data_IF_182713630716
#
_entry.id   IF_182713630716
#
_cell.length_a   1.000
_cell.length_b   1.000
_cell.length_c   1.000
_cell.angle_alpha   90.00
_cell.angle_beta   90.00
_cell.angle_gamma   90.00
#
_symmetry.space_group_name_H-M   'P 1'
#
loop_
_entity.id
_entity.type
_entity.pdbx_description
1 polymer ?
#
# COMPACT_ATOMS: atom_id res chain seq x y z
N UNK A 1 1.17 -21.64 32.43
CA UNK A 1 0.07 -20.40 32.03
C UNK A 1 0.83 -18.91 31.47
N UNK A 2 1.38 -18.46 31.57
CA UNK A 2 2.25 -17.38 31.15
C UNK A 2 2.40 -17.19 29.65
N UNK A 3 2.92 -18.60 28.99
CA UNK A 3 2.26 -18.81 27.59
C UNK A 3 1.23 -18.61 26.79
N UNK A 4 0.18 -19.11 27.41
CA UNK A 4 -1.23 -18.82 26.14
C UNK A 4 -1.50 -17.02 26.78
N UNK A 5 -1.82 -16.36 27.85
CA UNK A 5 -1.81 -15.01 28.16
C UNK A 5 -1.42 -14.31 27.15
N UNK A 6 0.06 -14.07 26.75
CA UNK A 6 0.75 -13.68 25.41
C UNK A 6 -0.15 -14.52 24.10
N UNK A 7 0.57 -15.84 23.96
CA UNK A 7 0.24 -16.59 22.60
C UNK A 7 -1.44 -15.50 22.21
N UNK A 8 -2.21 -16.08 22.94
CA UNK A 8 -3.42 -14.96 22.69
C UNK A 8 -3.38 -13.78 22.03
N UNK A 9 -3.38 -13.04 22.54
CA UNK A 9 -3.41 -11.77 21.91
C UNK A 9 -2.25 -11.32 20.56
N UNK A 10 -1.04 -12.11 20.97
CA UNK A 10 -0.38 -11.98 19.85
C UNK A 10 -1.11 -13.02 18.52
N UNK A 11 -2.07 -13.57 18.46
CA UNK A 11 -2.44 -14.70 17.86
C UNK A 11 -3.50 -13.91 17.36
N UNK A 12 -4.30 -13.37 18.06
CA UNK A 12 -5.48 -12.47 17.53
C UNK A 12 -5.37 -10.71 16.93
N UNK A 13 -3.90 -10.63 17.31
CA UNK A 13 -3.43 -9.33 16.69
C UNK A 13 -3.09 -9.94 14.99
N UNK A 14 -2.00 -11.11 14.75
CA UNK A 14 -1.59 -11.41 13.37
C UNK A 14 -2.87 -11.59 12.50
N UNK A 15 -3.99 -12.65 13.16
CA UNK A 15 -5.07 -12.52 12.53
C UNK A 15 -6.15 -11.51 11.85
N UNK A 16 -5.96 -10.24 12.44
CA UNK A 16 -6.94 -9.29 12.81
C UNK A 16 -5.97 -8.36 11.63
N UNK A 17 -4.70 -8.79 11.62
CA UNK A 17 -4.19 -7.51 10.92
C UNK A 17 -3.82 -8.43 9.06
N UNK A 18 -3.88 -9.58 9.72
CA UNK A 18 -4.06 -10.81 8.13
C UNK A 18 -5.33 -9.62 7.57
N UNK A 19 -6.47 -10.25 8.38
CA UNK A 19 -7.99 -9.57 7.75
C UNK A 19 -7.72 -8.15 7.10
N UNK A 20 -7.39 -7.48 7.95
CA UNK A 20 -6.93 -5.61 7.42
C UNK A 20 -5.78 -5.65 5.97
N UNK A 21 -5.12 -6.83 6.06
CA UNK A 21 -4.54 -6.85 4.48
C UNK A 21 -5.40 -7.12 3.74
N UNK A 22 -6.19 -8.46 3.90
CA UNK A 22 -7.18 -9.12 2.68
C UNK A 22 -8.03 -7.59 2.32
N UNK A 23 -8.29 -7.30 3.78
CA UNK A 23 -9.63 -6.08 2.50
C UNK A 23 -9.16 -4.89 2.42
N UNK A 24 -8.31 -4.34 2.88
CA UNK A 24 -7.23 -2.84 1.53
C UNK A 24 -6.74 -3.77 0.04
N UNK A 25 -6.15 -4.83 0.08
CA UNK A 25 -6.08 -5.74 -1.13
C UNK A 25 -7.19 -5.51 -1.63
N UNK A 26 -8.24 -6.01 -1.15
CA UNK A 26 -9.52 -6.36 -2.53
C UNK A 26 -9.89 -5.02 -2.29
N UNK A 27 -10.30 -3.95 -1.18
CA UNK A 27 -10.63 -2.19 -1.88
C UNK A 27 -9.59 -1.52 -2.91
N UNK A 28 -8.10 -2.04 -2.92
CA UNK A 28 -7.14 -1.15 -3.94
C UNK A 28 -7.92 -2.07 -5.21
N UNK A 29 -7.93 -3.24 -5.38
CA UNK A 29 -8.27 -3.82 -6.63
C UNK A 29 -9.75 -3.52 -7.05
N UNK A 30 -11.19 -3.64 -6.51
CA UNK A 30 -11.85 -3.33 -7.01
C UNK A 30 -12.83 -2.55 -6.54
N UNK A 31 -12.55 -1.42 -5.86
CA UNK A 31 -13.16 -0.46 -5.19
C UNK A 31 -12.89 1.04 -5.82
N UNK A 32 -14.06 1.74 -6.99
CA UNK A 32 -13.31 3.10 -7.37
C UNK A 32 -13.54 4.30 -6.10
N UNK A 33 -11.72 4.06 -5.73
CA UNK A 33 -11.61 5.44 -4.17
C UNK A 33 -11.18 6.37 -4.63
N UNK A 34 -11.76 7.30 -4.18
CA UNK A 34 -11.78 8.45 -4.67
C UNK A 34 -10.56 9.88 -4.29
N UNK A 35 -9.44 10.36 -5.25
CA UNK A 35 -8.71 10.56 -5.28
C UNK A 35 -8.29 11.40 -3.52
N UNK A 36 -9.19 12.14 -3.14
CA UNK A 36 -8.83 13.27 -2.18
C UNK A 36 -8.78 12.27 -0.86
N UNK A 37 -8.93 10.57 -0.51
CA UNK A 37 -9.29 9.84 0.28
C UNK A 37 -7.63 9.09 0.64
N UNK A 38 -7.14 8.63 1.98
CA UNK A 38 -6.26 8.21 2.46
C UNK A 38 -5.91 6.74 1.40
N UNK A 39 -7.24 6.34 1.13
CA UNK A 39 -7.04 4.71 0.17
C UNK A 39 -6.54 4.98 -0.82
N UNK A 40 -6.92 6.29 -1.53
CA UNK A 40 -6.48 6.21 -2.89
C UNK A 40 -4.85 6.33 -2.68
N UNK A 41 -4.27 6.37 -1.62
CA UNK A 41 -2.82 6.33 -1.77
C UNK A 41 -2.20 5.28 -1.89
N UNK A 42 -2.79 4.11 -0.80
CA UNK A 42 -2.56 3.09 -0.83
C UNK A 42 -2.91 2.22 -2.59
N UNK A 43 -4.22 2.39 -3.19
CA UNK A 43 -5.02 2.02 -4.46
C UNK A 43 -3.72 2.64 -5.38
N UNK A 44 -3.38 3.37 -5.25
CA UNK A 44 -2.03 3.64 -6.58
C UNK A 44 -1.04 3.05 -6.46
N UNK A 45 -0.35 3.15 -4.97
CA UNK A 45 0.57 2.23 -4.86
C UNK A 45 0.86 1.05 -5.18
N UNK A 46 -0.43 0.30 -4.55
CA UNK A 46 -0.74 -1.37 -5.16
C UNK A 46 -0.69 -1.26 -6.88
N UNK A 47 -1.68 -0.14 -7.46
CA UNK A 47 -1.63 -0.67 -9.11
C UNK A 47 -0.35 -0.26 -9.51
N UNK A 48 0.63 0.79 -8.90
CA UNK A 48 1.98 0.75 -9.33
C UNK A 48 2.71 -0.56 -9.08
N UNK A 49 2.91 -1.28 -8.04
CA UNK A 49 3.29 -2.70 -7.45
C UNK A 49 2.98 -3.38 -8.98
N UNK A 50 1.72 -3.87 -9.28
CA UNK A 50 1.22 -4.55 -10.43
C UNK A 50 1.45 -3.98 -11.85
N UNK A 51 1.85 -2.57 -12.13
CA UNK A 51 1.68 -1.98 -13.44
C UNK A 51 3.09 -1.51 -13.92
N UNK A 52 3.90 -1.32 -12.92
CA UNK A 52 5.20 -0.64 -13.06
C UNK A 52 6.36 -1.97 -13.79
N UNK A 53 7.19 -1.76 -14.35
CA UNK A 53 8.25 -2.51 -15.24
C UNK A 53 9.04 -2.57 -13.89
N UNK A 54 9.45 -2.40 -12.69
CA UNK A 54 10.17 -2.20 -11.60
C UNK A 54 9.68 -2.85 -10.28
N UNK A 55 10.18 -4.21 -9.93
CA UNK A 55 9.38 -4.28 -8.74
C UNK A 55 9.63 -3.82 -7.56
N UNK A 56 9.18 -3.26 -6.86
CA UNK A 56 8.64 -2.27 -5.44
C UNK A 56 7.08 -2.59 -4.97
N UNK A 57 7.26 -1.14 -3.92
CA UNK A 57 5.77 -1.29 -3.02
C UNK A 57 5.33 -2.43 -2.82
N UNK A 58 6.18 -3.76 -1.82
CA UNK A 58 5.25 -4.64 -1.61
C UNK A 58 4.16 -4.42 -0.47
N UNK A 59 4.38 -3.06 0.32
CA UNK A 59 3.53 -3.06 0.97
C UNK A 59 1.87 -2.49 1.28
N UNK A 60 1.14 -3.22 1.33
CA UNK A 60 -0.44 -2.79 0.38
C UNK A 60 -1.10 -2.33 2.12
N UNK A 61 -0.72 -2.36 3.01
CA UNK A 61 -1.51 -1.73 4.20
C UNK A 61 -0.19 -0.73 4.47
N UNK A 62 0.84 -0.77 4.78
CA UNK A 62 1.92 0.28 4.96
C UNK A 62 2.90 0.44 4.37
N UNK A 63 3.81 1.47 4.19
CA UNK A 63 5.01 1.57 3.60
C UNK A 63 6.20 0.91 4.36
N UNK A 64 6.07 1.07 5.85
CA UNK A 64 7.12 0.38 6.79
C UNK A 64 8.25 -0.10 6.23
N UNK A 65 7.49 -1.31 5.60
CA UNK A 65 8.77 -2.76 5.41
C UNK A 65 9.25 -1.71 4.35
N UNK A 66 8.99 -1.64 2.77
CA UNK A 66 9.22 -0.80 1.70
C UNK A 66 10.23 0.13 2.34
N UNK A 67 9.98 0.92 3.22
CA UNK A 67 10.95 2.06 3.54
C UNK A 67 12.43 1.77 4.25
N UNK A 68 12.27 0.01 5.54
CA UNK A 68 13.13 -0.33 6.12
C UNK A 68 13.89 -0.98 4.91
N UNK A 69 13.37 -2.10 3.66
CA UNK A 69 14.28 -2.50 3.04
C UNK A 69 14.50 -1.76 1.44
N UNK A 70 14.05 -0.27 1.24
CA UNK A 70 14.54 0.55 0.38
C UNK A 70 13.46 -0.05 -1.31
N UNK A 71 12.47 -0.71 -0.34
CA UNK A 71 11.73 -0.98 -1.77
C UNK A 71 10.78 -0.40 -2.46
N UNK A 72 10.52 1.08 -1.60
CA UNK A 72 9.52 1.94 -2.15
C UNK A 72 9.55 3.21 -3.24
N UNK A 73 9.04 2.68 -4.88
CA UNK A 73 8.60 3.52 -5.45
C UNK A 73 8.63 4.85 -5.51
N UNK A 74 8.04 5.43 -4.55
CA UNK A 74 8.04 6.64 -4.02
C UNK A 74 9.11 7.74 -3.62
N UNK A 75 9.79 6.92 -3.05
CA UNK A 75 10.64 8.27 -1.86
C UNK A 75 12.13 7.88 -2.63
N UNK A 76 12.80 7.29 -4.02
CA UNK A 76 13.63 7.23 -4.66
C UNK A 76 13.73 7.61 -5.87
N UNK A 77 12.78 8.26 -6.63
CA UNK A 77 12.66 8.34 -8.18
C UNK A 77 12.36 9.69 -8.13
N UNK A 78 13.33 10.38 -8.59
CA UNK A 78 14.00 11.23 -9.76
C UNK A 78 13.34 11.12 -11.04
N UNK A 79 12.81 9.98 -11.02
CA UNK A 79 12.11 9.35 -12.27
C UNK A 79 11.19 10.63 -13.26
N UNK A 80 11.69 11.36 -14.16
CA UNK A 80 10.88 11.69 -14.85
C UNK A 80 10.12 11.00 -16.00
N UNK A 81 9.83 9.91 -15.67
CA UNK A 81 8.93 8.92 -16.55
C UNK A 81 7.24 9.03 -16.45
N UNK A 82 7.25 9.70 -14.94
CA UNK A 82 5.71 9.94 -14.64
C UNK A 82 5.78 11.24 -14.96
N UNK A 83 6.07 12.21 -15.75
CA UNK A 83 5.76 13.05 -16.10
C UNK A 83 4.55 13.69 -16.60
N UNK A 84 3.78 13.04 -17.15
CA UNK A 84 2.24 12.64 -18.02
C UNK A 84 1.51 12.73 -16.75
N UNK A 85 1.69 11.86 -15.81
CA UNK A 85 0.93 11.92 -14.68
C UNK A 85 0.51 13.11 -14.06
N UNK A 86 1.58 13.93 -13.85
CA UNK A 86 1.58 15.40 -13.91
C UNK A 86 0.23 16.76 -14.15
N UNK A 87 -0.15 15.65 -15.36
CA UNK A 87 -0.85 16.75 -16.27
C UNK A 87 -2.64 15.92 -15.81
N UNK A 88 -2.89 14.88 -15.38
CA UNK A 88 -3.84 14.35 -15.50
C UNK A 88 -4.55 14.71 -13.82
N UNK A 89 -3.75 15.69 -13.11
CA UNK A 89 -3.85 15.91 -11.59
C UNK A 89 -4.66 17.74 -11.70
N UNK A 90 -3.82 17.70 -13.02
CA UNK A 90 -4.50 19.72 -13.55
C UNK A 90 -6.10 19.44 -13.89
N UNK A 91 -6.18 18.39 -14.61
CA UNK A 91 -7.66 18.06 -15.52
C UNK A 91 -8.42 17.55 -14.60
N UNK A 92 -8.58 17.13 -13.50
CA UNK A 92 -9.18 16.92 -11.71
C UNK A 92 -9.12 18.05 -11.14
N UNK A 93 -9.02 19.25 -10.97
CA UNK A 93 -9.76 20.65 -11.07
C UNK A 93 -10.44 21.44 -11.90
#
# INVERSE_FOLDING_TARGET
>A
TIGFTYASPVTIGLMFGYLCYVVVHHVTHHWRVMPDSPLYRFKHRHARHHYAKIAGNFGVTTLFWDEVFGTSLEAGSRDNRFSWMRGFDRLLR
#
